data_IF_852932313323
#
_entry.id   IF_852932313323
#
_cell.length_a   1.000
_cell.length_b   1.000
_cell.length_c   1.000
_cell.angle_alpha   90.00
_cell.angle_beta   90.00
_cell.angle_gamma   90.00
#
_symmetry.space_group_name_H-M   'P 1'
#
loop_
_entity.id
_entity.type
_entity.pdbx_description
1 polymer ?
#
# COMPACT_ATOMS: atom_id res chain seq x y z
N UNK A 1 5.84 -6.68 3.84
CA UNK A 1 5.06 -6.14 4.85
C UNK A 1 4.75 -7.58 5.31
N UNK A 2 4.86 -7.30 6.78
CA UNK A 2 4.54 -8.32 7.90
C UNK A 2 3.86 -7.72 9.13
N UNK A 3 2.82 -8.73 9.84
CA UNK A 3 1.85 -8.69 11.02
C UNK A 3 1.48 -9.73 11.33
N UNK A 4 1.33 -9.64 12.90
CA UNK A 4 0.38 -10.69 13.93
C UNK A 4 -1.09 -10.32 14.09
N UNK A 5 -2.05 -11.10 13.69
CA UNK A 5 -3.14 -10.75 13.63
C UNK A 5 -3.49 -11.46 15.09
N UNK A 6 -3.51 -10.45 16.10
CA UNK A 6 -4.10 -10.61 17.63
C UNK A 6 -5.47 -10.49 17.88
N UNK A 7 -6.12 -10.05 16.85
CA UNK A 7 -8.00 -10.22 16.89
C UNK A 7 -8.49 -11.66 16.91
N UNK A 8 -9.27 -11.49 17.67
CA UNK A 8 -10.50 -12.81 18.10
C UNK A 8 -11.28 -13.01 16.55
N UNK A 9 -10.88 -12.76 15.86
CA UNK A 9 -11.60 -12.53 14.80
C UNK A 9 -10.34 -13.01 13.00
N UNK A 10 -10.77 -13.36 12.12
CA UNK A 10 -9.82 -13.68 10.74
C UNK A 10 -10.31 -11.87 9.84
N UNK A 11 -8.87 -11.63 9.99
CA UNK A 11 -8.55 -10.20 9.07
C UNK A 11 -8.78 -10.72 7.35
N UNK A 12 -9.71 -9.76 7.02
CA UNK A 12 -9.91 -9.53 5.71
C UNK A 12 -10.20 -8.21 5.15
N UNK A 13 -8.77 -7.77 4.79
CA UNK A 13 -8.94 -6.64 4.34
C UNK A 13 -8.08 -5.99 2.69
N UNK A 14 -8.02 -4.83 2.48
CA UNK A 14 -6.82 -4.47 1.41
C UNK A 14 -6.24 -3.61 1.66
N UNK A 15 -4.82 -4.20 0.92
CA UNK A 15 -4.07 -2.64 1.14
C UNK A 15 -4.23 -1.67 -0.24
N UNK A 16 -4.59 -0.18 -0.15
CA UNK A 16 -4.36 0.32 -1.69
C UNK A 16 -2.77 0.99 -0.91
N UNK A 17 -2.17 1.40 -1.96
CA UNK A 17 -0.80 1.91 -2.10
C UNK A 17 -0.94 3.13 -3.18
N UNK A 18 -0.85 4.57 -3.58
CA UNK A 18 -0.78 5.53 -3.93
C UNK A 18 0.51 5.82 -4.26
N UNK A 19 1.16 5.93 -5.17
CA UNK A 19 2.67 6.64 -5.28
C UNK A 19 2.31 7.89 -6.22
N UNK A 20 3.00 8.93 -5.56
CA UNK A 20 3.27 10.27 -5.92
C UNK A 20 4.68 10.68 -6.29
N UNK A 21 4.99 11.71 -6.65
CA UNK A 21 6.06 12.45 -7.07
C UNK A 21 6.16 13.42 -6.02
N UNK A 22 7.95 13.83 -6.50
CA UNK A 22 8.27 15.30 -5.33
C UNK A 22 7.17 16.65 -5.59
N UNK A 23 6.10 16.62 -6.39
CA UNK A 23 5.64 17.54 -6.72
C UNK A 23 3.91 17.39 -6.58
N UNK A 24 4.03 16.30 -5.49
CA UNK A 24 2.33 15.25 -5.17
C UNK A 24 1.71 15.22 -6.15
N UNK A 25 2.10 14.86 -7.20
CA UNK A 25 1.53 14.44 -8.63
C UNK A 25 1.02 13.14 -8.34
N UNK A 26 0.24 12.16 -8.15
CA UNK A 26 -0.47 10.70 -8.40
C UNK A 26 0.50 9.87 -10.06
N UNK A 27 1.38 8.91 -9.63
CA UNK A 27 1.78 8.62 -10.64
C UNK A 27 0.92 7.38 -10.89
N UNK A 28 0.92 6.47 -9.95
CA UNK A 28 0.10 5.32 -9.87
C UNK A 28 -0.52 5.00 -8.85
N UNK A 29 -1.87 3.87 -8.94
CA UNK A 29 -2.09 3.41 -7.40
C UNK A 29 -2.48 1.71 -7.80
N UNK A 30 -2.32 0.97 -6.59
CA UNK A 30 -2.41 -0.35 -6.41
C UNK A 30 -3.36 -1.10 -5.64
N UNK A 31 -4.16 -1.76 -5.42
CA UNK A 31 -4.86 -2.27 -4.71
C UNK A 31 -4.26 -4.21 -4.33
N UNK A 32 -4.25 -4.56 -3.03
CA UNK A 32 -4.15 -5.99 -3.09
C UNK A 32 -4.93 -6.49 -1.70
N UNK A 33 -5.76 -7.67 -1.97
CA UNK A 33 -6.36 -8.49 -0.59
C UNK A 33 -5.32 -8.95 0.13
N UNK A 34 -5.39 -8.88 1.41
CA UNK A 34 -5.61 -9.56 2.95
C UNK A 34 -5.70 -10.21 2.79
N UNK A 35 -5.83 -11.59 3.50
CA UNK A 35 -6.23 -12.37 4.62
C UNK A 35 -5.43 -12.71 5.55
N UNK A 36 -5.16 -12.67 6.73
CA UNK A 36 -4.71 -13.12 7.85
C UNK A 36 -5.78 -13.86 8.75
N UNK A 37 -5.82 -15.63 9.50
CA UNK A 37 -6.63 -16.04 10.20
C UNK A 37 -6.26 -15.72 12.07
N UNK A 38 -7.04 -15.52 12.74
CA UNK A 38 -6.94 -15.31 14.05
C UNK A 38 -5.60 -16.32 14.61
N UNK A 39 -4.88 -15.34 15.32
CA UNK A 39 -3.77 -15.22 15.98
C UNK A 39 -2.60 -16.25 14.82
N UNK A 40 -2.89 -15.85 14.03
CA UNK A 40 -1.58 -16.31 12.90
C UNK A 40 -1.04 -14.68 12.17
N UNK A 41 0.24 -15.04 11.95
CA UNK A 41 1.00 -14.56 10.70
C UNK A 41 0.73 -13.78 9.76
N UNK A 42 0.30 -12.75 9.39
CA UNK A 42 0.90 -12.62 7.77
C UNK A 42 2.15 -12.29 7.26
N UNK A 43 2.17 -12.86 6.28
CA UNK A 43 3.82 -12.40 5.51
C UNK A 43 3.16 -12.21 3.78
N UNK A 44 3.12 -11.27 3.75
CA UNK A 44 3.06 -10.93 1.77
C UNK A 44 3.49 -9.52 1.58
N UNK A 45 3.92 -9.60 -0.41
CA UNK A 45 4.15 -8.54 -0.66
C UNK A 45 3.50 -7.93 -1.47
N UNK A 46 3.53 -6.75 -1.36
CA UNK A 46 2.92 -5.80 -1.92
C UNK A 46 3.11 -4.98 -3.56
N UNK A 47 2.90 -5.86 -4.91
CA UNK A 47 3.64 -5.40 -5.84
C UNK A 47 2.98 -3.70 -6.37
N UNK A 48 3.82 -3.74 -7.38
CA UNK A 48 3.02 -2.44 -7.91
C UNK A 48 3.75 -2.57 -9.25
N UNK A 49 2.73 -2.11 -10.21
CA UNK A 49 3.54 -2.19 -11.40
C UNK A 49 3.34 -0.28 -12.00
N UNK A 50 4.52 0.43 -11.75
CA UNK A 50 4.42 1.49 -12.50
C UNK A 50 4.58 1.33 -13.93
N UNK A 51 3.69 1.82 -15.13
CA UNK A 51 4.06 1.69 -16.32
C UNK A 51 4.98 2.98 -16.26
N UNK A 52 5.77 2.48 -17.07
CA UNK A 52 7.46 2.80 -17.29
C UNK A 52 6.91 3.82 -18.65
N UNK A 53 6.92 4.89 -18.81
CA UNK A 53 6.95 6.21 -20.09
C UNK A 53 8.31 6.98 -19.48
N UNK A 54 8.33 7.46 -20.54
CA UNK A 54 9.75 9.03 -20.30
C UNK A 54 9.72 10.09 -19.48
N UNK A 55 7.88 9.64 -18.84
CA UNK A 55 7.80 10.91 -18.40
C UNK A 55 7.54 10.85 -17.03
N UNK A 56 6.90 9.29 -16.54
CA UNK A 56 6.78 8.69 -15.73
C UNK A 56 7.77 8.21 -14.63
N UNK A 57 9.35 7.79 -15.62
CA UNK A 57 10.24 7.21 -15.29
C UNK A 57 11.46 8.81 -14.59
N UNK A 58 10.93 10.00 -15.06
CA UNK A 58 11.87 10.80 -14.71
C UNK A 58 11.11 11.54 -13.51
N UNK A 59 9.86 11.80 -13.18
CA UNK A 59 8.91 12.05 -11.49
C UNK A 59 9.01 10.61 -10.94
N UNK A 60 9.52 9.43 -11.41
CA UNK A 60 9.52 8.25 -10.20
C UNK A 60 11.11 8.57 -9.52
N UNK A 61 11.08 9.66 -9.45
CA UNK A 61 12.67 10.18 -9.45
C UNK A 61 12.78 10.00 -7.65
N UNK A 62 11.86 10.85 -7.06
CA UNK A 62 11.88 10.61 -5.79
C UNK A 62 10.04 11.81 -5.51
N UNK A 63 9.49 11.27 -3.93
CA UNK A 63 8.86 11.47 -3.49
C UNK A 63 7.86 10.82 -2.66
N UNK A 64 6.72 10.04 -2.49
CA UNK A 64 6.18 9.32 -1.30
C UNK A 64 5.34 8.19 -1.91
N UNK A 65 5.26 7.27 -0.75
CA UNK A 65 4.17 6.69 -0.56
C UNK A 65 2.84 6.80 0.26
N UNK A 66 1.99 6.93 -0.08
CA UNK A 66 0.28 6.76 0.71
C UNK A 66 -0.06 5.66 0.84
N UNK A 67 0.05 4.78 1.86
CA UNK A 67 -0.44 3.29 2.16
C UNK A 67 -1.68 3.59 3.09
N UNK A 68 -2.64 2.98 2.72
CA UNK A 68 -4.30 2.67 3.33
C UNK A 68 -4.30 1.30 3.35
N UNK A 69 -4.81 0.77 5.00
CA UNK A 69 -5.36 -0.42 5.08
C UNK A 69 -7.06 -0.37 5.58
N UNK A 70 -7.70 -1.15 4.73
CA UNK A 70 -9.41 -1.23 4.99
C UNK A 70 -9.71 -2.64 5.48
N UNK A 71 -10.26 -2.19 6.31
CA UNK A 71 -11.09 -3.69 7.15
C UNK A 71 -12.72 -3.13 7.08
N UNK A 72 -13.22 -4.43 6.03
CA UNK A 72 -14.56 -3.95 5.86
C UNK A 72 -14.73 -2.29 5.73
N UNK A 73 -16.11 -1.58 6.13
CA UNK A 73 -15.69 -0.25 5.91
C UNK A 73 -15.20 0.71 6.06
N UNK A 74 -14.25 0.50 7.24
CA UNK A 74 -13.09 1.50 8.12
C UNK A 74 -12.01 1.58 6.65
N UNK A 75 -11.59 2.64 6.61
CA UNK A 75 -10.01 2.99 5.88
C UNK A 75 -9.41 3.63 6.94
N UNK A 76 -7.87 3.42 6.88
CA UNK A 76 -6.97 4.05 8.06
C UNK A 76 -5.67 4.46 6.85
N UNK A 77 -5.34 5.58 7.25
CA UNK A 77 -4.66 6.19 6.65
C UNK A 77 -4.85 7.55 6.39
N UNK A 78 -3.97 8.25 5.65
CA UNK A 78 -2.14 7.40 4.99
C UNK A 78 -1.30 7.35 6.13
N UNK A 79 -0.58 6.52 5.83
CA UNK A 79 1.17 6.22 6.25
C UNK A 79 1.64 6.27 5.31
N UNK A 80 2.03 7.75 5.58
CA UNK A 80 3.39 8.28 4.73
C UNK A 80 4.43 7.90 4.42
N UNK A 81 4.98 6.80 3.52
CA UNK A 81 6.49 6.40 3.10
C UNK A 81 7.54 7.60 2.06
N UNK A 82 8.52 8.27 2.34
CA UNK A 82 8.65 8.67 1.34
C UNK A 82 10.14 7.97 0.60
N UNK A 83 10.20 7.99 -0.13
CA UNK A 83 11.36 7.88 -1.34
C UNK A 83 12.16 8.36 -1.73
N UNK A 84 13.99 8.23 -2.12
CA UNK A 84 14.73 9.54 -2.60
C UNK A 84 15.39 8.74 -3.68
#
# INVERSE_FOLDING_TARGET
>A
MSFENHAAFDIASNIRIDLYDQVDSLLCESQTPVYAPQHSAYEGEVEFVVPLSASSLSAAQNGHFNVYFSIGLVENGPLVIPYD
#
